data_IF_223369892766
#
_entry.id   IF_223369892766
#
_cell.length_a   1.000
_cell.length_b   1.000
_cell.length_c   1.000
_cell.angle_alpha   90.00
_cell.angle_beta   90.00
_cell.angle_gamma   90.00
#
_symmetry.space_group_name_H-M   'P 1'
#
loop_
_entity.id
_entity.type
_entity.pdbx_description
1 polymer ?
#
# COMPACT_ATOMS: atom_id res chain seq x y z
N UNK A 1 19.27 23.06 -2.77
CA UNK A 1 18.55 23.11 -4.31
C UNK A 1 17.43 21.98 -4.83
N UNK A 2 16.08 23.02 -4.96
CA UNK A 2 14.89 22.51 -4.85
C UNK A 2 14.76 22.10 -6.99
N UNK A 3 14.93 20.84 -7.21
CA UNK A 3 14.44 20.28 -8.33
C UNK A 3 13.00 20.37 -9.22
N UNK A 4 12.95 21.37 -10.15
CA UNK A 4 11.77 21.26 -10.21
C UNK A 4 11.13 20.39 -10.98
N UNK A 5 10.27 19.37 -10.49
CA UNK A 5 8.90 18.27 -10.75
C UNK A 5 8.57 18.64 -12.11
N UNK A 6 8.57 20.14 -13.28
CA UNK A 6 7.69 20.09 -14.43
C UNK A 6 9.04 19.71 -15.41
N UNK A 7 9.94 18.90 -15.21
CA UNK A 7 10.89 18.75 -16.23
C UNK A 7 10.89 17.16 -16.51
N UNK A 8 10.18 16.52 -15.55
CA UNK A 8 10.22 14.98 -16.08
C UNK A 8 8.83 14.92 -17.47
N UNK A 9 7.78 15.38 -17.25
CA UNK A 9 6.86 15.38 -18.03
C UNK A 9 7.39 16.15 -19.78
N UNK A 10 8.30 16.74 -19.49
CA UNK A 10 8.88 17.33 -21.24
C UNK A 10 9.65 16.23 -21.55
N UNK A 11 10.31 15.12 -21.14
CA UNK A 11 11.34 14.43 -21.47
C UNK A 11 11.24 13.12 -22.09
N UNK A 12 9.93 12.85 -21.96
CA UNK A 12 9.36 11.24 -22.49
C UNK A 12 8.70 11.80 -24.16
N UNK A 13 9.22 12.29 -24.79
CA UNK A 13 8.30 12.20 -26.21
C UNK A 13 9.44 12.89 -27.11
N UNK A 14 10.68 13.03 -27.00
CA UNK A 14 11.46 13.03 -27.40
C UNK A 14 13.24 12.28 -27.80
N UNK A 15 13.12 11.01 -28.16
CA UNK A 15 14.41 10.04 -28.09
C UNK A 15 14.06 9.25 -29.31
N UNK A 16 13.61 9.52 -30.47
CA UNK A 16 13.99 8.83 -31.41
C UNK A 16 15.40 8.85 -31.84
N UNK A 17 15.93 7.77 -32.11
CA UNK A 17 17.38 7.73 -32.83
C UNK A 17 18.31 6.60 -32.15
N UNK A 18 18.14 5.19 -33.13
CA UNK A 18 19.45 4.53 -33.45
C UNK A 18 19.63 3.47 -32.25
N UNK A 19 19.05 2.39 -32.87
CA UNK A 19 19.75 0.93 -32.63
C UNK A 19 20.22 0.22 -33.51
N UNK A 20 21.05 0.27 -33.89
CA UNK A 20 21.79 -0.72 -34.50
C UNK A 20 21.76 -2.18 -34.34
N UNK A 21 21.39 -2.86 -35.46
CA UNK A 21 20.89 -4.31 -36.06
C UNK A 21 21.85 -4.89 -34.83
N UNK A 22 21.22 -6.25 -34.10
CA UNK A 22 21.85 -7.28 -34.12
C UNK A 22 21.07 -8.81 -34.52
N UNK A 23 21.71 -9.20 -35.88
CA UNK A 23 20.90 -10.71 -36.05
C UNK A 23 21.16 -11.80 -35.49
N UNK A 24 20.61 -12.52 -34.57
CA UNK A 24 20.45 -14.16 -34.33
C UNK A 24 18.99 -14.66 -34.43
N UNK A 25 18.56 -15.55 -35.15
CA UNK A 25 17.76 -16.36 -36.04
C UNK A 25 17.24 -17.24 -34.46
N UNK A 26 15.98 -17.59 -34.09
CA UNK A 26 15.66 -19.02 -33.98
C UNK A 26 13.88 -18.32 -33.39
N UNK A 27 12.69 -18.98 -34.38
CA UNK A 27 12.00 -19.55 -35.14
C UNK A 27 11.40 -20.80 -34.73
N UNK A 28 10.03 -19.98 -34.32
CA UNK A 28 8.95 -20.45 -34.56
C UNK A 28 7.49 -19.55 -34.13
N UNK A 29 6.81 -19.48 -35.15
CA UNK A 29 5.60 -19.19 -34.73
C UNK A 29 4.87 -18.49 -33.47
N UNK A 30 5.42 -17.50 -33.30
CA UNK A 30 3.95 -16.78 -32.37
C UNK A 30 3.22 -15.43 -33.48
N UNK A 31 1.95 -15.35 -33.94
CA UNK A 31 1.73 -14.38 -34.32
C UNK A 31 1.42 -13.51 -33.10
N UNK A 32 2.55 -12.69 -33.35
CA UNK A 32 2.20 -11.19 -32.71
C UNK A 32 1.38 -10.83 -32.91
N UNK A 33 0.63 -10.38 -31.59
CA UNK A 33 -0.90 -10.06 -30.67
C UNK A 33 -1.43 -9.53 -32.46
N UNK A 34 -2.45 -9.56 -32.94
CA UNK A 34 -3.71 -8.97 -33.90
C UNK A 34 -3.89 -7.89 -33.14
N UNK A 35 -3.39 -6.93 -33.43
CA UNK A 35 -4.05 -5.47 -33.17
C UNK A 35 -5.59 -5.84 -33.21
N UNK A 36 -6.17 -6.24 -31.75
CA UNK A 36 -7.82 -6.28 -31.98
C UNK A 36 -8.00 -5.38 -32.17
N UNK A 37 -9.40 -5.37 -32.57
CA UNK A 37 -10.32 -4.20 -33.10
C UNK A 37 -10.07 -3.58 -31.77
N UNK A 38 -9.59 -1.96 -31.73
CA UNK A 38 -9.80 -1.35 -31.18
C UNK A 38 -11.52 -1.48 -30.61
N UNK A 39 -11.44 -1.63 -28.92
CA UNK A 39 -12.73 -1.70 -28.60
C UNK A 39 -12.90 -0.24 -28.68
N UNK A 40 -13.99 0.54 -29.10
CA UNK A 40 -13.95 1.71 -29.70
C UNK A 40 -14.05 2.32 -28.20
N UNK A 41 -12.79 3.17 -28.30
CA UNK A 41 -12.82 3.47 -27.23
C UNK A 41 -13.62 4.30 -26.31
N UNK A 42 -14.49 4.21 -25.78
CA UNK A 42 -15.81 4.21 -25.22
C UNK A 42 -15.49 5.63 -23.90
N UNK A 43 -16.21 6.34 -23.40
CA UNK A 43 -16.35 7.14 -22.72
C UNK A 43 -16.22 6.51 -21.14
N UNK A 44 -15.80 6.64 -20.41
CA UNK A 44 -16.12 6.07 -18.82
C UNK A 44 -17.29 6.14 -18.62
N UNK A 45 -17.58 5.06 -17.79
CA UNK A 45 -19.13 5.96 -17.03
C UNK A 45 -19.25 6.70 -15.73
N UNK A 46 -19.79 7.61 -15.56
CA UNK A 46 -19.33 8.00 -14.07
C UNK A 46 -18.69 7.09 -12.78
N UNK A 47 -19.31 6.17 -12.63
CA UNK A 47 -18.83 4.41 -12.20
C UNK A 47 -18.04 4.22 -12.13
N UNK A 48 -17.02 4.42 -13.38
CA UNK A 48 -15.90 3.41 -13.98
C UNK A 48 -15.26 4.83 -13.47
N UNK A 49 -15.25 5.82 -13.74
CA UNK A 49 -14.20 7.32 -13.50
C UNK A 49 -14.30 7.17 -11.95
N UNK A 50 -15.13 6.88 -11.67
CA UNK A 50 -15.19 7.20 -9.93
C UNK A 50 -14.51 6.54 -8.97
N UNK A 51 -14.64 5.41 -9.42
CA UNK A 51 -13.84 4.01 -9.08
C UNK A 51 -12.03 4.32 -9.31
N UNK A 52 -11.81 4.78 -10.71
CA UNK A 52 -10.40 4.96 -10.58
C UNK A 52 -10.01 6.26 -9.90
N UNK A 53 -10.78 7.39 -9.81
CA UNK A 53 -10.32 8.43 -9.19
C UNK A 53 -10.11 8.34 -7.74
N UNK A 54 -10.98 7.54 -7.34
CA UNK A 54 -10.40 7.29 -6.11
C UNK A 54 -9.43 6.25 -5.24
N UNK A 55 -9.10 5.23 -6.66
CA UNK A 55 -7.62 4.45 -6.96
C UNK A 55 -6.86 5.27 -6.91
N UNK A 56 -6.60 6.20 -7.92
CA UNK A 56 -5.55 6.99 -8.35
C UNK A 56 -5.40 8.17 -6.80
N UNK A 57 -6.06 8.75 -6.02
CA UNK A 57 -6.03 8.89 -5.18
C UNK A 57 -5.50 8.35 -3.37
N UNK A 58 -5.91 6.76 -3.59
CA UNK A 58 -4.98 5.75 -2.83
C UNK A 58 -3.53 5.83 -3.11
N UNK A 59 -3.51 5.42 -4.43
CA UNK A 59 -2.36 5.19 -5.07
C UNK A 59 -1.32 6.46 -4.54
N UNK A 60 -1.76 7.57 -4.66
CA UNK A 60 -1.33 9.13 -4.69
C UNK A 60 -0.51 8.98 -3.11
N UNK A 61 -1.17 8.75 -1.99
CA UNK A 61 -1.34 8.36 -0.60
C UNK A 61 -0.23 7.69 -0.30
N UNK A 62 -0.17 6.20 -0.93
CA UNK A 62 0.54 5.18 -0.70
C UNK A 62 2.15 4.97 -1.06
N UNK A 63 2.09 6.05 -2.44
CA UNK A 63 3.22 7.03 -3.13
C UNK A 63 3.86 7.58 -2.44
N UNK A 64 3.40 8.56 -1.67
CA UNK A 64 3.83 9.75 -0.47
C UNK A 64 4.50 8.92 0.54
N UNK A 65 3.57 7.74 1.19
CA UNK A 65 4.34 7.29 2.37
C UNK A 65 5.41 5.85 1.61
N UNK A 66 5.31 5.64 0.84
CA UNK A 66 6.42 4.60 0.38
C UNK A 66 7.68 5.27 0.26
N UNK A 67 7.18 6.22 -0.40
CA UNK A 67 8.82 7.36 -0.66
C UNK A 67 9.48 7.66 0.77
N UNK A 68 8.56 8.45 1.74
CA UNK A 68 8.67 8.15 3.30
C UNK A 68 10.12 6.72 3.72
N UNK A 69 9.18 5.65 3.37
CA UNK A 69 10.13 4.48 3.77
C UNK A 69 11.18 4.33 3.04
N UNK A 70 10.94 4.46 1.78
CA UNK A 70 12.15 4.47 0.22
C UNK A 70 13.39 5.21 0.94
N UNK A 71 13.21 6.90 1.13
CA UNK A 71 13.57 7.77 1.65
C UNK A 71 15.16 7.38 2.97
N UNK A 72 14.66 6.51 4.09
CA UNK A 72 15.47 5.92 4.52
C UNK A 72 15.88 4.84 4.90
N UNK A 73 15.01 4.30 4.25
CA UNK A 73 15.12 2.31 4.71
C UNK A 73 14.92 1.93 3.13
N UNK A 74 15.24 2.43 2.19
CA UNK A 74 15.32 1.58 0.76
C UNK A 74 16.56 1.74 0.15
N UNK A 75 16.84 1.71 -1.26
CA UNK A 75 17.95 1.78 -1.84
C UNK A 75 17.67 3.34 -2.87
N UNK A 76 18.75 3.78 -2.87
CA UNK A 76 18.88 4.82 -3.15
C UNK A 76 19.45 4.96 -4.52
N UNK A 77 18.57 5.28 -5.40
CA UNK A 77 18.98 5.73 -7.15
C UNK A 77 18.18 6.35 -7.95
N UNK A 78 18.00 6.33 -9.07
CA UNK A 78 17.64 7.31 -9.79
C UNK A 78 16.14 6.60 -10.55
N UNK A 79 15.64 5.52 -10.49
CA UNK A 79 14.35 4.77 -9.85
C UNK A 79 13.26 5.46 -9.72
N UNK A 80 13.63 5.28 -8.05
CA UNK A 80 12.92 5.95 -7.33
C UNK A 80 13.41 7.33 -6.19
N UNK A 81 13.40 8.58 -6.64
CA UNK A 81 14.31 9.57 -6.19
C UNK A 81 13.55 9.92 -5.09
N UNK A 82 14.77 10.31 -3.64
CA UNK A 82 14.32 10.90 -2.78
C UNK A 82 15.44 10.42 -1.37
N UNK A 83 15.54 11.34 0.11
CA UNK A 83 16.36 11.04 0.56
C UNK A 83 18.44 10.80 0.71
N UNK A 84 18.30 10.16 1.36
CA UNK A 84 20.26 9.56 1.54
C UNK A 84 20.20 8.50 2.38
N UNK A 85 19.49 7.65 2.37
CA UNK A 85 19.52 6.32 3.46
C UNK A 85 19.89 6.79 4.98
N UNK A 86 19.24 6.15 5.43
CA UNK A 86 19.58 6.13 7.27
C UNK A 86 20.32 4.63 7.42
N UNK A 87 21.57 4.73 7.74
CA UNK A 87 22.15 3.10 7.93
C UNK A 87 21.72 2.26 8.93
N UNK A 88 21.23 2.85 10.45
CA UNK A 88 20.82 2.54 11.22
C UNK A 88 19.61 1.71 11.59
N UNK A 89 18.65 2.68 10.34
CA UNK A 89 17.06 2.30 10.52
C UNK A 89 17.56 0.67 9.51
N UNK A 90 18.11 1.17 8.55
CA UNK A 90 18.17 -0.12 7.36
C UNK A 90 18.58 -1.34 8.18
N UNK A 91 19.33 -1.28 9.60
CA UNK A 91 20.44 -2.51 9.59
C UNK A 91 18.88 -2.31 10.51
N UNK A 92 18.15 -1.63 11.44
CA UNK A 92 17.10 -2.14 12.31
C UNK A 92 15.87 -3.06 11.33
N UNK A 93 15.91 -2.82 10.42
CA UNK A 93 14.70 -3.03 9.21
C UNK A 93 15.25 -4.35 8.83
N UNK A 94 17.02 -4.38 8.57
CA UNK A 94 17.46 -5.71 8.23
C UNK A 94 17.16 -7.06 9.21
N UNK A 95 16.94 -6.80 10.05
CA UNK A 95 16.44 -7.49 10.99
C UNK A 95 15.30 -8.41 10.87
N UNK A 96 14.52 -7.67 9.63
CA UNK A 96 12.99 -8.36 9.73
C UNK A 96 13.50 -9.45 8.75
N UNK A 97 14.10 -8.72 7.57
CA UNK A 97 14.75 -9.74 6.08
C UNK A 97 15.97 -8.96 5.79
N UNK A 98 16.97 -9.84 5.50
CA UNK A 98 18.23 -9.30 4.68
C UNK A 98 18.28 -8.11 3.77
N UNK A 99 16.83 -8.42 2.92
CA UNK A 99 16.86 -7.85 1.50
C UNK A 99 16.01 -6.71 1.95
N UNK A 100 15.32 -6.14 3.18
CA UNK A 100 14.26 -5.14 3.32
C UNK A 100 14.38 -4.16 2.71
N UNK A 101 15.62 -3.58 2.27
CA UNK A 101 16.01 -2.21 1.16
C UNK A 101 15.51 -2.16 -0.35
N UNK A 102 15.86 -3.94 -0.56
CA UNK A 102 14.92 -4.14 -2.37
C UNK A 102 13.58 -3.76 -2.02
N UNK A 103 12.46 -4.60 -1.21
CA UNK A 103 11.73 -4.79 -0.95
C UNK A 103 10.43 -3.26 -0.83
N UNK A 104 10.98 -2.49 -0.11
CA UNK A 104 10.98 -1.26 0.35
C UNK A 104 10.93 -0.49 -1.33
N UNK A 105 12.13 0.06 -1.36
CA UNK A 105 12.27 0.09 -3.10
C UNK A 105 11.24 -0.53 -4.11
N UNK A 106 11.42 -1.72 -4.69
CA UNK A 106 10.66 -2.03 -5.48
C UNK A 106 9.18 -1.30 -5.68
N UNK A 107 8.72 -1.65 -3.93
CA UNK A 107 6.77 -1.77 -3.37
C UNK A 107 7.13 -0.04 -4.16
N UNK A 108 7.65 0.79 -3.66
CA UNK A 108 7.82 2.46 -3.96
C UNK A 108 8.29 2.88 -5.45
N UNK A 109 8.44 1.98 -6.31
CA UNK A 109 8.16 1.84 -7.59
C UNK A 109 7.07 1.47 -8.42
N UNK A 110 6.29 0.64 -7.44
CA UNK A 110 5.24 0.08 -8.20
C UNK A 110 4.49 1.11 -8.00
N UNK A 111 4.06 1.33 -6.36
CA UNK A 111 2.65 2.43 -6.17
C UNK A 111 3.06 3.93 -7.18
N UNK A 112 4.39 4.19 -7.21
CA UNK A 112 4.56 5.66 -8.27
C UNK A 112 4.25 5.39 -9.40
N UNK A 113 3.92 3.48 -10.27
CA UNK A 113 3.83 3.48 -11.55
C UNK A 113 1.99 3.35 -11.06
N UNK A 114 1.90 3.04 -10.48
CA UNK A 114 0.09 2.57 -10.07
C UNK A 114 -0.35 4.17 -10.64
N UNK A 115 -0.21 5.18 -9.55
CA UNK A 115 -0.27 6.67 -9.68
C UNK A 115 -0.81 7.07 -10.48
N UNK A 116 0.56 7.44 -11.59
CA UNK A 116 1.00 7.62 -13.31
C UNK A 116 0.44 7.13 -13.64
N UNK A 117 -0.03 5.52 -13.63
CA UNK A 117 -0.55 5.11 -14.83
C UNK A 117 -2.30 5.21 -14.91
N UNK A 118 -2.71 5.12 -13.58
CA UNK A 118 -4.03 5.50 -13.24
C UNK A 118 -4.69 6.88 -14.21
N UNK A 119 -3.92 8.14 -13.37
CA UNK A 119 -4.10 9.47 -14.23
C UNK A 119 -3.75 9.24 -15.28
N UNK A 120 -3.09 8.86 -16.05
CA UNK A 120 -2.65 9.11 -17.42
C UNK A 120 -3.75 8.35 -18.18
N UNK A 121 -4.47 7.39 -17.73
CA UNK A 121 -5.44 6.90 -18.19
C UNK A 121 -6.98 7.42 -18.39
N UNK A 122 -7.24 7.80 -17.27
CA UNK A 122 -7.92 8.77 -16.41
C UNK A 122 -8.35 10.07 -17.70
N UNK A 123 -6.93 10.46 -17.95
CA UNK A 123 -6.31 11.65 -18.72
C UNK A 123 -6.73 11.36 -20.58
N UNK A 124 -6.73 9.60 -20.89
CA UNK A 124 -6.79 9.35 -22.19
C UNK A 124 -8.19 9.40 -22.28
N UNK A 125 -9.03 9.57 -21.75
CA UNK A 125 -10.67 9.55 -21.55
C UNK A 125 -11.71 10.11 -21.34
N UNK A 126 -10.61 11.90 -21.20
CA UNK A 126 -11.18 13.41 -20.75
C UNK A 126 -11.66 12.52 -19.57
N UNK A 127 -11.73 11.85 -18.82
CA UNK A 127 -12.33 11.86 -17.60
C UNK A 127 -11.03 12.99 -16.42
N UNK A 128 -11.97 13.56 -15.37
CA UNK A 128 -10.92 14.12 -14.37
C UNK A 128 -9.86 13.07 -14.07
N UNK A 129 -9.03 13.77 -13.43
CA UNK A 129 -7.51 13.04 -13.22
C UNK A 129 -7.44 13.34 -11.61
N UNK A 130 -7.00 13.13 -10.70
CA UNK A 130 -6.84 13.23 -9.16
C UNK A 130 -5.18 13.85 -9.47
N UNK A 131 -5.36 14.71 -8.22
CA UNK A 131 -3.82 15.90 -7.94
C UNK A 131 -3.96 16.29 -6.85
N UNK A 132 -3.04 15.74 -5.56
CA UNK A 132 -3.37 15.93 -4.17
C UNK A 132 -2.21 17.35 -3.47
N UNK A 133 -1.18 17.89 -4.94
CA UNK A 133 -0.23 18.33 -4.26
C UNK A 133 -0.52 19.70 -3.68
N UNK A 134 -1.43 20.17 -3.39
CA UNK A 134 -2.06 21.21 -2.72
C UNK A 134 -2.04 21.03 -1.22
N UNK A 135 -2.34 19.54 -1.03
CA UNK A 135 -2.19 18.99 0.79
C UNK A 135 -0.89 18.27 1.21
N UNK A 136 -0.30 18.99 0.46
CA UNK A 136 1.50 18.37 0.69
C UNK A 136 1.71 19.32 1.60
N UNK A 137 1.33 19.16 3.22
CA UNK A 137 1.43 19.96 3.57
C UNK A 137 2.40 19.60 5.24
N UNK A 138 1.93 18.42 5.53
CA UNK A 138 2.44 17.96 6.49
C UNK A 138 3.99 17.91 6.58
N UNK A 139 4.59 17.53 7.50
CA UNK A 139 6.15 17.39 8.53
C UNK A 139 6.56 16.42 7.41
N UNK A 140 7.83 16.22 7.15
CA UNK A 140 9.15 15.11 6.72
C UNK A 140 9.62 14.69 8.25
N UNK A 141 9.84 14.00 8.40
CA UNK A 141 11.08 13.43 9.14
C UNK A 141 12.29 14.48 9.12
N UNK A 142 13.04 14.67 10.16
CA UNK A 142 14.10 15.29 10.84
C UNK A 142 15.34 14.63 10.78
N UNK A 143 15.40 12.94 10.97
CA UNK A 143 16.17 11.78 10.61
C UNK A 143 17.15 12.82 9.70
N UNK A 144 18.57 12.19 9.44
CA UNK A 144 19.32 12.19 8.96
C UNK A 144 18.86 11.01 7.99
N UNK A 145 19.20 11.21 6.58
CA UNK A 145 19.12 10.30 5.66
C UNK A 145 17.55 10.93 4.91
N UNK A 146 16.38 11.28 5.63
CA UNK A 146 14.80 11.58 5.15
C UNK A 146 15.04 12.89 4.23
N UNK A 147 14.15 12.74 3.11
CA UNK A 147 14.25 13.96 2.03
C UNK A 147 13.53 15.27 3.30
N UNK A 148 14.27 16.05 3.87
CA UNK A 148 14.18 16.99 4.63
C UNK A 148 13.38 17.99 4.20
N UNK A 149 12.32 18.84 4.73
CA UNK A 149 12.08 20.06 3.99
C UNK A 149 10.99 20.03 2.84
N UNK A 150 10.26 19.01 3.07
CA UNK A 150 9.30 18.97 2.10
C UNK A 150 8.18 18.31 2.57
N UNK A 151 6.60 18.92 1.87
CA UNK A 151 5.46 18.14 2.51
C UNK A 151 5.07 17.58 2.35
N UNK A 152 4.80 16.77 3.29
CA UNK A 152 4.07 15.71 2.96
C UNK A 152 2.39 15.08 3.07
N UNK A 153 1.71 13.89 2.12
CA UNK A 153 0.48 13.78 2.11
C UNK A 153 -0.18 12.75 3.34
N UNK A 154 1.14 11.93 4.09
CA UNK A 154 0.85 11.18 4.99
C UNK A 154 1.40 11.76 6.02
N UNK A 155 1.48 10.83 7.17
CA UNK A 155 2.33 11.13 8.71
C UNK A 155 2.67 9.66 9.09
N UNK A 156 3.51 9.13 9.24
CA UNK A 156 4.43 8.14 9.48
C UNK A 156 5.28 7.76 10.93
N UNK A 157 4.84 9.44 11.75
CA UNK A 157 5.18 9.38 13.11
C UNK A 157 4.15 9.64 14.14
N UNK A 158 3.23 9.13 13.74
CA UNK A 158 2.06 8.77 14.36
C UNK A 158 0.99 8.13 14.68
N UNK A 159 1.57 6.87 14.68
CA UNK A 159 0.66 5.93 13.63
C UNK A 159 0.05 4.89 14.84
N UNK A 160 -1.26 4.62 14.72
CA UNK A 160 -2.31 3.45 15.62
C UNK A 160 -2.35 2.27 14.87
N UNK A 161 -1.55 1.07 14.63
CA UNK A 161 -1.56 0.21 13.68
C UNK A 161 -2.25 -0.65 13.59
N UNK A 162 -3.41 -0.85 13.43
CA UNK A 162 -4.40 -2.35 13.50
C UNK A 162 -3.53 -3.39 12.48
N UNK A 163 -3.22 -4.46 13.82
CA UNK A 163 -2.64 -5.99 13.42
C UNK A 163 -3.20 -7.13 13.21
N UNK A 164 -4.70 -6.81 12.95
CA UNK A 164 -5.67 -8.12 12.92
C UNK A 164 -5.58 -8.42 11.72
N UNK A 165 -5.04 -8.12 11.07
CA UNK A 165 -5.27 -8.70 9.67
C UNK A 165 -4.23 -9.94 9.66
N UNK A 166 -3.08 -10.26 10.82
CA UNK A 166 -2.18 -11.14 10.55
C UNK A 166 -3.12 -12.79 11.36
N UNK A 167 -4.18 -12.40 12.54
CA UNK A 167 -5.17 -13.55 12.74
C UNK A 167 -6.41 -13.84 11.60
N UNK A 168 -6.63 -12.65 10.80
CA UNK A 168 -7.19 -12.75 9.67
C UNK A 168 -7.35 -13.56 8.93
N UNK A 169 -6.32 -13.67 8.61
CA UNK A 169 -6.08 -15.22 7.63
C UNK A 169 -5.36 -16.19 8.41
N UNK A 170 -5.65 -16.11 9.19
CA UNK A 170 -4.98 -17.88 10.03
C UNK A 170 -6.29 -18.51 10.76
N UNK A 171 -7.41 -17.53 11.11
CA UNK A 171 -8.62 -17.80 11.47
C UNK A 171 -9.57 -18.88 10.21
N UNK A 172 -9.41 -19.75 10.40
CA UNK A 172 -10.42 -20.27 9.40
C UNK A 172 -11.74 -20.33 9.21
N UNK A 173 -12.57 -20.03 10.25
CA UNK A 173 -13.82 -19.76 10.59
C UNK A 173 -14.66 -18.64 10.89
N UNK A 174 -13.69 -17.30 10.33
CA UNK A 174 -13.92 -16.13 10.56
C UNK A 174 -14.04 -15.20 9.33
N UNK A 175 -14.58 -14.51 9.09
CA UNK A 175 -14.62 -13.25 7.84
C UNK A 175 -15.00 -11.93 7.98
N UNK A 176 -14.03 -10.92 7.78
CA UNK A 176 -14.78 -9.65 8.23
C UNK A 176 -16.11 -9.13 7.46
N UNK A 177 -16.10 -10.22 6.52
CA UNK A 177 -17.78 -10.11 5.55
C UNK A 177 -19.06 -10.07 6.09
N UNK A 178 -18.84 -11.20 7.11
CA UNK A 178 -19.53 -11.44 8.22
C UNK A 178 -19.93 -10.52 9.07
N UNK A 179 -18.61 -9.62 9.59
CA UNK A 179 -19.28 -8.70 10.88
C UNK A 179 -18.43 -9.94 11.72
N UNK A 180 -17.31 -10.57 11.36
CA UNK A 180 -16.51 -10.67 12.50
C UNK A 180 -15.24 -10.10 12.57
N UNK A 181 -14.96 -10.57 14.01
CA UNK A 181 -13.62 -9.71 14.34
C UNK A 181 -12.25 -10.67 14.89
N UNK A 182 -11.32 -10.56 15.16
CA UNK A 182 -10.03 -10.79 14.58
C UNK A 182 -9.02 -10.04 16.20
N UNK A 183 -8.33 -11.12 16.60
CA UNK A 183 -7.40 -10.75 17.40
C UNK A 183 -6.23 -10.05 16.99
N UNK A 184 -5.40 -8.60 17.94
CA UNK A 184 -4.31 -8.59 17.31
C UNK A 184 -3.07 -9.25 17.61
N UNK A 185 -2.34 -9.05 16.43
CA UNK A 185 -0.86 -9.80 17.01
C UNK A 185 -0.33 -8.86 17.79
N UNK A 186 -0.56 -7.70 17.56
CA UNK A 186 0.64 -7.06 18.58
C UNK A 186 -0.52 -5.75 19.64
N UNK A 187 -1.43 -6.23 20.55
CA UNK A 187 -1.81 -5.14 20.88
C UNK A 187 -1.86 -4.39 21.50
N UNK A 188 -0.58 -3.79 21.50
CA UNK A 188 0.16 -2.43 22.37
C UNK A 188 0.72 -1.42 20.67
N UNK A 189 0.40 -1.85 19.80
CA UNK A 189 0.27 -1.56 18.43
C UNK A 189 -0.75 -0.88 17.99
N UNK A 190 -2.25 -1.28 18.56
CA UNK A 190 -3.41 -0.91 18.25
C UNK A 190 -4.14 -0.13 18.83
N UNK A 191 -2.88 0.49 20.29
CA UNK A 191 -3.43 1.92 20.99
C UNK A 191 -2.14 2.70 20.96
N UNK A 192 -2.63 4.15 21.35
CA UNK A 192 -1.42 5.40 21.14
C UNK A 192 -1.08 5.39 19.92
N UNK A 193 0.04 5.92 19.63
CA UNK A 193 0.56 6.47 18.61
C UNK A 193 1.80 6.43 18.59
N UNK A 194 2.55 5.73 17.47
CA UNK A 194 3.68 5.18 17.38
C UNK A 194 4.64 5.28 16.11
N UNK A 195 5.84 6.15 15.78
CA UNK A 195 6.48 6.23 14.75
C UNK A 195 7.08 4.89 13.88
N UNK A 196 6.66 4.47 12.91
CA UNK A 196 6.84 3.91 11.87
C UNK A 196 8.91 4.19 11.20
N UNK A 197 8.59 5.84 11.22
CA UNK A 197 10.15 6.08 10.97
C UNK A 197 10.39 7.14 11.89
N UNK A 198 12.01 7.22 11.67
CA UNK A 198 12.85 7.99 12.88
C UNK A 198 12.39 9.30 12.83
N UNK A 199 11.49 10.13 13.55
CA UNK A 199 11.22 10.92 14.05
C UNK A 199 12.48 12.55 13.40
N UNK A 200 13.79 11.73 14.17
CA UNK A 200 14.66 13.03 14.05
C UNK A 200 15.98 11.87 14.96
N UNK A 201 17.20 12.03 14.63
CA UNK A 201 18.15 11.39 14.88
C UNK A 201 18.03 10.75 16.29
N UNK A 202 17.87 11.49 17.13
CA UNK A 202 17.06 10.91 18.91
C UNK A 202 16.53 9.26 18.29
N UNK A 203 15.77 9.30 17.69
CA UNK A 203 15.13 7.79 17.59
C UNK A 203 15.94 6.95 17.21
N UNK A 204 17.36 7.21 16.68
CA UNK A 204 18.04 6.22 16.25
C UNK A 204 19.02 5.27 17.71
N UNK A 205 18.70 5.53 18.70
CA UNK A 205 18.87 5.20 19.99
C UNK A 205 18.10 5.36 21.21
N UNK A 206 18.27 4.15 22.16
CA UNK A 206 19.56 3.23 21.83
C UNK A 206 18.62 1.75 20.92
N UNK A 207 19.11 1.11 20.70
CA UNK A 207 19.27 0.06 19.77
C UNK A 207 17.87 -0.62 19.92
N UNK A 208 17.21 -0.93 20.55
CA UNK A 208 15.77 -1.42 21.36
C UNK A 208 14.99 -0.69 20.85
N UNK A 209 15.30 0.68 20.48
CA UNK A 209 14.09 1.63 20.40
C UNK A 209 14.08 1.80 18.82
N UNK A 210 14.97 2.22 17.68
CA UNK A 210 15.16 2.00 16.53
C UNK A 210 14.69 0.49 15.95
N UNK A 211 14.84 -0.47 16.68
CA UNK A 211 14.21 -1.76 16.31
C UNK A 211 12.73 -1.53 16.83
N UNK A 212 12.31 -1.05 17.78
CA UNK A 212 10.81 -0.73 17.97
C UNK A 212 9.86 -0.30 16.79
N UNK A 213 10.79 0.88 16.28
CA UNK A 213 10.47 1.79 15.15
C UNK A 213 9.87 0.62 13.87
N UNK A 214 11.58 0.03 13.63
CA UNK A 214 11.14 -0.86 12.30
C UNK A 214 10.66 -1.96 12.66
N UNK A 215 10.11 -1.99 13.91
CA UNK A 215 9.21 -3.42 13.99
C UNK A 215 7.64 -2.80 13.78
N UNK A 216 7.14 -1.47 14.06
CA UNK A 216 6.56 -0.65 13.70
C UNK A 216 6.14 -0.39 12.33
N UNK A 217 7.31 -0.19 11.89
CA UNK A 217 7.26 -0.50 10.04
C UNK A 217 6.34 -1.55 9.22
N UNK A 218 7.26 -2.47 9.60
CA UNK A 218 7.12 -4.18 9.53
C UNK A 218 5.73 -4.06 9.36
N UNK A 219 4.64 -4.08 10.82
CA UNK A 219 3.70 -4.08 10.69
C UNK A 219 2.93 -3.62 10.02
N UNK A 220 3.06 -2.45 10.14
CA UNK A 220 2.38 -1.09 8.94
C UNK A 220 2.41 -1.34 8.07
N UNK A 221 3.77 -1.91 7.29
CA UNK A 221 3.53 -2.62 6.03
C UNK A 221 2.67 -3.40 5.15
N UNK A 222 2.70 -4.33 6.06
CA UNK A 222 1.03 -5.60 6.01
C UNK A 222 -0.29 -4.82 6.35
N UNK A 223 -0.17 -4.04 7.07
CA UNK A 223 -1.40 -3.30 7.68
C UNK A 223 -2.08 -2.53 6.07
N UNK A 224 -1.05 -1.64 5.11
CA UNK A 224 -1.48 -1.21 4.13
C UNK A 224 -1.17 -1.85 3.10
N UNK A 225 -0.74 -2.68 2.92
CA UNK A 225 -1.05 -3.88 1.34
C UNK A 225 -2.49 -4.55 1.66
N UNK A 226 -2.46 -5.19 2.94
CA UNK A 226 -3.30 -5.67 3.18
C UNK A 226 -5.00 -4.70 2.58
N UNK A 227 -4.94 -4.10 2.82
CA UNK A 227 -5.81 -2.74 2.32
C UNK A 227 -6.18 -2.35 0.87
N UNK A 228 -4.94 -2.43 0.01
CA UNK A 228 -4.98 -2.34 -1.11
C UNK A 228 -5.03 -3.83 -1.72
N UNK A 229 -5.00 -4.92 -1.16
CA UNK A 229 -5.00 -6.15 -1.88
C UNK A 229 -6.42 -6.79 -1.42
N UNK A 230 -7.03 -5.77 -0.92
CA UNK A 230 -8.60 -6.21 -0.36
C UNK A 230 -9.76 -5.40 -1.44
N UNK A 231 -8.90 -4.03 -1.89
CA UNK A 231 -9.75 -2.80 -1.59
C UNK A 231 -9.96 -3.01 -3.48
N UNK A 232 -9.42 -3.30 -4.34
CA UNK A 232 -8.82 -3.30 -5.82
C UNK A 232 -10.59 -4.61 -5.88
N UNK A 233 -10.13 -5.94 -5.63
CA UNK A 233 -11.01 -6.78 -5.69
C UNK A 233 -12.82 -6.27 -5.09
N UNK A 234 -12.78 -5.27 -4.47
CA UNK A 234 -14.05 -5.04 -3.74
C UNK A 234 -14.61 -4.08 -4.74
N UNK A 235 -14.11 -2.79 -5.38
CA UNK A 235 -14.00 -2.39 -6.79
C UNK A 235 -14.06 -3.15 -7.57
N UNK A 236 -13.40 -4.10 -8.23
CA UNK A 236 -13.57 -4.15 -9.33
C UNK A 236 -15.31 -5.18 -9.50
N UNK A 237 -16.06 -5.69 -8.67
CA UNK A 237 -17.13 -5.52 -8.86
C UNK A 237 -17.78 -4.96 -9.27
N UNK A 238 -17.99 -3.54 -8.90
CA UNK A 238 -18.62 -2.43 -9.91
C UNK A 238 -18.39 -1.71 -11.08
N UNK A 239 -17.09 -2.36 -11.37
CA UNK A 239 -16.65 -2.11 -12.67
C UNK A 239 -17.47 -2.58 -13.98
N UNK A 240 -17.69 -1.57 -14.77
CA UNK A 240 -18.19 -1.99 -16.40
C UNK A 240 -17.57 -2.25 -17.38
N UNK A 241 -16.49 -1.32 -17.22
CA UNK A 241 -15.94 -0.56 -18.39
C UNK A 241 -14.60 -1.75 -18.85
N UNK A 242 -14.75 -2.49 -19.90
CA UNK A 242 -13.40 -4.12 -19.79
C UNK A 242 -12.08 -3.59 -19.65
N UNK A 243 -11.84 -2.44 -19.89
CA UNK A 243 -10.67 -1.56 -19.80
C UNK A 243 -10.45 -0.90 -18.64
N UNK A 244 -11.60 -0.80 -17.85
CA UNK A 244 -11.42 -0.38 -16.37
C UNK A 244 -11.15 -1.76 -15.83
N UNK A 245 -12.09 -2.30 -15.96
CA UNK A 245 -11.82 -4.08 -14.99
C UNK A 245 -10.59 -4.59 -15.02
N UNK A 246 -10.39 -4.82 -16.55
CA UNK A 246 -9.07 -5.37 -16.58
C UNK A 246 -7.36 -4.69 -15.55
N UNK A 247 -7.98 -2.85 -15.89
CA UNK A 247 -6.60 -2.25 -14.87
C UNK A 247 -7.09 -2.52 -13.39
N UNK A 248 -7.86 -2.77 -12.75
CA UNK A 248 -8.74 -2.84 -11.55
C UNK A 248 -7.97 -4.50 -11.18
N UNK A 249 -8.08 -5.46 -11.93
CA UNK A 249 -7.90 -7.33 -11.99
C UNK A 249 -6.70 -7.30 -12.37
N UNK A 250 -5.47 -6.33 -12.18
CA UNK A 250 -4.45 -6.53 -13.08
C UNK A 250 -3.14 -5.98 -12.21
N UNK A 251 -3.70 -4.64 -11.24
CA UNK A 251 -3.20 -4.11 -10.05
C UNK A 251 -3.45 -5.21 -8.90
N UNK A 252 -4.31 -4.89 -8.16
CA UNK A 252 -4.97 -6.00 -7.28
C UNK A 252 -4.42 -7.14 -7.19
N UNK A 253 -3.67 -7.53 -8.13
CA UNK A 253 -2.41 -8.45 -7.60
C UNK A 253 -1.54 -7.84 -7.44
N UNK A 254 -1.06 -7.56 -7.88
CA UNK A 254 0.57 -6.88 -7.23
C UNK A 254 0.69 -6.24 -6.39
N UNK A 255 -0.67 -5.67 -5.26
CA UNK A 255 -0.85 -5.44 -4.01
C UNK A 255 -0.85 -6.97 -3.25
N UNK A 256 -1.48 -7.70 -3.85
CA UNK A 256 -1.27 -9.15 -2.99
C UNK A 256 -0.03 -9.80 -3.12
N UNK A 257 1.01 -9.48 -3.65
CA UNK A 257 2.01 -10.08 -3.80
C UNK A 257 2.96 -9.37 -2.97
N UNK A 258 2.66 -7.97 -2.69
CA UNK A 258 3.51 -6.87 -1.49
C UNK A 258 2.97 -7.33 -0.19
N UNK A 259 1.01 -7.56 -0.16
CA UNK A 259 0.89 -7.97 1.32
C UNK A 259 2.11 -9.57 1.80
N UNK A 260 1.89 -10.45 0.50
CA UNK A 260 2.11 -11.58 0.99
C UNK A 260 3.87 -11.76 1.71
N UNK A 261 4.43 -10.63 0.75
CA UNK A 261 5.77 -10.38 1.17
C UNK A 261 6.35 -9.87 2.54
N UNK A 262 4.91 -8.55 3.06
CA UNK A 262 5.03 -8.11 4.17
C UNK A 262 4.63 -8.70 5.28
N UNK A 263 3.37 -9.41 4.69
CA UNK A 263 2.84 -10.32 5.46
C UNK A 263 3.56 -11.57 6.36
N UNK A 264 4.84 -12.31 5.78
CA UNK A 264 6.12 -13.08 5.74
C UNK A 264 6.85 -12.24 7.01
N UNK A 265 7.46 -10.76 6.47
CA UNK A 265 8.36 -10.65 7.00
C UNK A 265 7.82 -9.94 8.36
N UNK A 266 6.88 -9.00 8.60
CA UNK A 266 6.23 -8.99 10.19
C UNK A 266 6.55 -10.26 10.65
N UNK A 267 6.44 -11.29 10.36
CA UNK A 267 6.78 -12.07 11.59
C UNK A 267 8.32 -12.61 12.02
N UNK A 268 9.07 -11.80 11.36
CA UNK A 268 10.42 -11.51 12.15
C UNK A 268 10.77 -10.59 12.99
N UNK A 269 9.77 -9.82 13.35
CA UNK A 269 10.01 -8.70 14.87
C UNK A 269 10.49 -9.73 15.67
N UNK A 270 11.35 -8.92 16.31
CA UNK A 270 11.90 -9.73 18.00
C UNK A 270 11.22 -9.48 18.44
N UNK A 271 10.90 -10.23 19.85
CA UNK A 271 10.03 -9.71 20.74
C UNK A 271 10.65 -8.05 21.63
N UNK A 272 10.56 -7.33 21.99
CA UNK A 272 10.82 -6.59 22.74
C UNK A 272 10.05 -5.44 23.57
N UNK A 273 10.51 -4.34 24.33
CA UNK A 273 9.67 -3.82 25.10
C UNK A 273 10.34 -2.07 24.49
N UNK A 274 9.81 -1.24 23.86
CA UNK A 274 10.72 0.15 23.37
C UNK A 274 10.79 0.82 24.72
N UNK A 275 12.12 1.36 25.11
CA UNK A 275 12.57 1.61 25.81
C UNK A 275 12.41 3.24 26.04
N UNK A 276 11.87 3.46 25.44
CA UNK A 276 11.45 5.07 25.24
C UNK A 276 10.16 5.23 25.30
N UNK A 277 9.31 4.36 24.60
CA UNK A 277 7.67 4.07 24.94
C UNK A 277 7.42 2.86 25.87
N UNK A 278 7.63 2.75 27.27
CA UNK A 278 7.70 1.02 27.57
C UNK A 278 5.95 0.62 27.32
N UNK A 279 5.07 1.09 27.06
CA UNK A 279 3.63 1.04 26.80
C UNK A 279 3.82 0.28 25.23
N UNK A 280 4.76 0.24 23.82
CA UNK A 280 4.68 -0.57 22.93
C UNK A 280 5.85 -1.62 23.44
N UNK A 281 5.19 -2.68 23.30
CA UNK A 281 5.22 -4.06 23.45
C UNK A 281 4.90 -4.90 22.24
N UNK A 282 6.35 -5.49 22.02
CA UNK A 282 6.06 -6.66 20.86
C UNK A 282 6.42 -8.26 21.30
N UNK A 283 5.06 -8.71 21.41
CA UNK A 283 5.79 -9.80 22.13
C UNK A 283 6.07 -11.40 21.16
N UNK A 284 6.12 -12.62 21.61
CA UNK A 284 6.70 -13.46 21.01
C UNK A 284 5.19 -14.38 20.74
N UNK A 285 5.21 -14.03 19.01
CA UNK A 285 3.69 -14.58 18.38
C UNK A 285 4.15 -16.21 18.57
N UNK A 286 5.66 -16.61 19.11
CA UNK A 286 4.82 -18.12 19.00
C UNK A 286 5.25 -18.42 20.50
N UNK A 287 5.03 -17.92 21.13
CA UNK A 287 5.12 -18.19 23.01
C UNK A 287 3.51 -17.60 23.43
N UNK A 288 3.42 -18.64 24.46
CA UNK A 288 2.18 -18.18 25.36
C UNK A 288 2.55 -16.82 25.61
N UNK A 289 1.22 -16.17 26.05
CA UNK A 289 -0.06 -16.27 25.37
C UNK A 289 -0.39 -16.54 24.27
N UNK A 290 0.28 -15.90 23.29
CA UNK A 290 0.52 -16.45 21.62
C UNK A 290 0.78 -17.76 21.64
N UNK A 291 1.05 -18.45 19.97
CA UNK A 291 0.87 -19.33 19.62
C UNK A 291 0.05 -20.18 19.23
N UNK A 292 0.25 -21.22 18.80
CA UNK A 292 -0.88 -21.90 17.87
C UNK A 292 -0.96 -21.38 16.67
N UNK A 293 -1.79 -22.16 15.34
CA UNK A 293 -1.94 -21.96 14.26
C UNK A 293 -1.95 -20.31 13.73
N UNK A 294 -2.90 -19.31 15.23
CA UNK A 294 -3.37 -18.47 15.21
C UNK A 294 -2.53 -16.99 14.96
N UNK A 295 -1.44 -17.67 15.61
CA UNK A 295 -0.49 -16.58 15.49
C UNK A 295 0.86 -17.04 15.22
N UNK A 296 0.91 -18.21 14.46
CA UNK A 296 2.38 -18.72 14.35
C UNK A 296 2.82 -18.10 13.13
N UNK A 297 4.08 -17.34 13.16
CA UNK A 297 5.03 -16.88 12.14
C UNK A 297 5.18 -17.13 10.76
N UNK A 298 5.52 -18.56 10.23
CA UNK A 298 5.82 -19.36 9.48
C UNK A 298 4.70 -19.73 8.75
N UNK A 299 3.07 -19.40 9.18
CA UNK A 299 1.95 -19.91 8.37
C UNK A 299 1.50 -18.59 7.29
N UNK A 300 2.56 -18.49 6.13
CA UNK A 300 2.30 -17.42 5.62
C UNK A 300 1.01 -17.35 4.67
N UNK A 301 0.65 -18.62 3.75
CA UNK A 301 -0.54 -18.81 3.16
C UNK A 301 -2.30 -18.88 3.98
N UNK A 302 -2.97 -18.25 3.52
CA UNK A 302 -4.09 -18.03 3.91
C UNK A 302 -5.21 -19.43 4.51
N UNK A 303 -5.51 -19.26 5.85
CA UNK A 303 -6.65 -20.47 6.04
C UNK A 303 -7.83 -20.13 5.08
N UNK A 304 -8.44 -21.49 5.10
CA UNK A 304 -10.08 -21.29 4.17
C UNK A 304 -10.55 -21.00 5.27
N UNK A 305 -11.70 -20.09 4.71
CA UNK A 305 -12.39 -19.61 5.76
C UNK A 305 -14.18 -19.62 5.01
N UNK A 306 -15.11 -19.11 5.85
CA UNK A 306 -16.77 -19.11 5.08
C UNK A 306 -16.50 -18.10 3.61
N UNK A 307 -17.37 -18.27 3.01
CA UNK A 307 -17.06 -17.55 1.70
C UNK A 307 -18.26 -17.36 1.21
N UNK A 308 -18.93 -16.23 0.73
CA UNK A 308 -20.32 -16.11 0.58
C UNK A 308 -21.26 -16.65 1.13
N UNK A 309 -21.48 -17.77 1.81
CA UNK A 309 -22.73 -19.05 2.73
C UNK A 309 -21.54 -19.76 3.54
N UNK A 310 -22.34 -19.58 4.55
CA UNK A 310 -21.84 -20.17 5.60
C UNK A 310 -22.52 -22.35 5.47
N UNK A 311 -22.93 -21.90 4.25
CA UNK A 311 -23.70 -22.95 3.30
C UNK A 311 -22.41 -23.78 2.80
N UNK A 312 -22.07 -23.29 2.47
CA UNK A 312 -20.67 -23.50 1.09
C UNK A 312 -19.48 -23.93 1.86
N UNK A 313 -18.99 -24.98 1.21
CA UNK A 313 -17.27 -25.84 2.07
C UNK A 313 -16.47 -23.89 1.88
N UNK A 314 -15.59 -24.28 2.98
CA UNK A 314 -14.37 -23.58 3.26
C UNK A 314 -13.80 -22.63 2.35
N UNK A 315 -13.16 -21.66 1.64
CA UNK A 315 -11.76 -21.08 0.76
C UNK A 315 -11.47 -20.87 1.03
N UNK A 316 -10.11 -20.78 0.49
CA UNK A 316 -8.75 -19.62 0.30
C UNK A 316 -9.07 -18.54 0.00
N UNK A 317 -9.30 -17.19 0.63
CA UNK A 317 -9.76 -15.62 -0.27
C UNK A 317 -8.86 -15.11 0.20
N UNK A 318 -8.58 -13.85 -0.09
CA UNK A 318 -8.63 -12.56 0.13
C UNK A 318 -9.42 -12.18 0.92
N UNK A 319 -9.71 -11.08 1.85
CA UNK A 319 -10.98 -10.78 2.69
C UNK A 319 -10.30 -9.67 3.94
N UNK A 320 -11.40 -8.64 3.63
CA UNK A 320 -12.63 -8.64 3.08
C UNK A 320 -12.49 -8.44 1.52
N UNK A 321 -13.97 -8.58 0.77
CA UNK A 321 -14.00 -8.47 -0.59
C UNK A 321 -15.44 -7.66 -0.91
N UNK A 322 -16.48 -8.21 0.35
CA UNK A 322 -17.36 -6.93 0.35
C UNK A 322 -17.45 -5.55 -0.41
N UNK A 323 -18.39 -5.45 -1.35
CA UNK A 323 -18.16 -4.31 -2.00
C UNK A 323 -18.82 -3.02 -1.49
N UNK A 324 -19.81 -3.15 -0.92
CA UNK A 324 -20.54 -2.25 0.25
C UNK A 324 -19.39 -1.79 0.73
N UNK A 325 -19.82 -0.10 0.85
CA UNK A 325 -18.69 0.74 1.51
C UNK A 325 -17.38 0.49 1.48
N UNK A 326 -16.82 -0.05 0.75
CA UNK A 326 -15.44 -0.50 0.67
C UNK A 326 -14.48 0.89 0.50
N UNK A 327 -14.85 1.41 -0.67
CA UNK A 327 -13.89 2.73 -0.35
C UNK A 327 -13.78 3.80 0.82
N UNK A 328 -15.33 4.14 1.32
CA UNK A 328 -15.15 4.88 2.31
C UNK A 328 -14.85 3.86 3.89
N UNK A 329 -14.61 2.64 3.80
CA UNK A 329 -14.07 1.99 4.65
C UNK A 329 -12.54 1.84 4.81
N UNK A 330 -12.09 1.93 3.52
CA UNK A 330 -10.39 2.22 3.53
C UNK A 330 -9.82 3.74 3.80
N UNK A 331 -10.93 4.88 3.70
CA UNK A 331 -10.75 5.96 3.92
C UNK A 331 -10.38 5.99 5.20
N UNK A 332 -11.79 5.55 6.64
CA UNK A 332 -12.16 5.58 7.55
C UNK A 332 -10.79 4.74 7.96
N UNK A 333 -10.62 3.27 7.49
CA UNK A 333 -9.97 2.88 8.29
C UNK A 333 -8.04 3.51 8.41
N UNK A 334 -7.61 4.34 6.87
CA UNK A 334 -6.38 5.20 6.95
C UNK A 334 -6.70 5.90 8.24
N UNK A 335 -7.13 7.28 8.09
CA UNK A 335 -7.66 8.01 8.96
C UNK A 335 -7.74 7.59 10.37
N UNK A 336 -8.52 6.57 10.70
CA UNK A 336 -7.99 6.14 12.17
C UNK A 336 -7.02 5.50 12.41
N UNK A 337 -5.80 5.06 11.53
CA UNK A 337 -4.48 4.91 11.77
C UNK A 337 -3.55 6.22 12.07
N UNK A 338 -4.44 7.33 11.70
CA UNK A 338 -3.64 8.56 12.04
C UNK A 338 -2.82 9.00 11.28
N UNK A 339 -2.92 8.32 9.70
CA UNK A 339 -2.37 8.77 8.95
C UNK A 339 -2.37 10.18 8.18
N UNK A 340 -3.97 10.31 8.07
CA UNK A 340 -3.79 11.88 8.26
C UNK A 340 -4.13 13.24 8.89
N UNK A 341 -2.58 12.41 10.54
CA UNK A 341 -3.30 13.42 11.42
C UNK A 341 -2.53 15.15 11.09
N UNK A 342 -3.03 15.87 11.19
CA UNK A 342 -2.21 17.14 10.62
C UNK A 342 -3.36 17.66 9.45
N UNK A 343 -3.85 16.95 8.79
CA UNK A 343 -4.67 17.30 6.94
C UNK A 343 -5.85 18.30 7.19
N UNK A 344 -5.86 19.27 6.67
CA UNK A 344 -6.92 19.94 6.06
C UNK A 344 -8.05 19.52 6.64
N UNK A 345 -9.48 20.18 6.97
CA UNK A 345 -10.63 19.73 6.35
C UNK A 345 -11.03 19.99 4.98
N UNK A 346 -10.08 20.29 4.25
CA UNK A 346 -10.25 20.02 2.30
C UNK A 346 -10.25 18.75 2.23
N UNK A 347 -9.06 18.76 2.50
CA UNK A 347 -8.32 16.85 2.46
C UNK A 347 -9.59 15.99 2.59
N UNK A 348 -9.87 16.24 4.06
CA UNK A 348 -11.27 14.81 4.54
C UNK A 348 -12.93 15.25 3.68
N UNK A 349 -12.97 16.77 3.05
CA UNK A 349 -13.72 16.77 2.35
C UNK A 349 -13.92 16.02 0.97
N UNK A 350 -12.68 16.33 0.47
CA UNK A 350 -12.34 15.67 -1.25
C UNK A 350 -12.04 14.24 -1.40
N UNK A 351 -10.99 13.49 -0.33
CA UNK A 351 -11.58 12.69 0.01
C UNK A 351 -12.65 11.99 0.27
N UNK A 352 -13.15 12.19 1.32
CA UNK A 352 -14.70 11.50 1.34
C UNK A 352 -15.64 11.86 -0.22
N UNK A 353 -15.83 12.62 -0.89
CA UNK A 353 -16.32 13.25 -1.97
C UNK A 353 -15.78 12.16 -3.02
N UNK A 354 -14.31 11.30 -2.90
CA UNK A 354 -14.35 10.64 -4.12
C UNK A 354 -14.39 9.11 -3.54
N UNK A 355 -14.06 8.87 -1.98
CA UNK A 355 -14.95 7.49 -1.81
C UNK A 355 -16.37 7.32 -1.51
N UNK A 356 -17.32 8.30 -1.91
CA UNK A 356 -19.04 8.23 -1.69
C UNK A 356 -19.01 7.96 -2.82
N UNK A 357 -18.19 8.68 -4.11
CA UNK A 357 -18.67 8.52 -5.40
C UNK A 357 -18.52 7.05 -6.17
N UNK A 358 -17.33 6.72 -5.46
CA UNK A 358 -16.99 5.10 -5.92
C UNK A 358 -17.80 4.13 -5.39
N UNK A 359 -17.82 4.41 -4.15
CA UNK A 359 -19.20 3.34 -3.38
C UNK A 359 -20.43 3.43 -4.04
N UNK A 360 -20.65 4.39 -4.88
CA UNK A 360 -21.84 4.81 -5.46
C UNK A 360 -21.89 4.18 -6.79
N UNK A 361 -20.60 3.86 -7.35
CA UNK A 361 -20.51 3.19 -8.33
C UNK A 361 -21.35 1.93 -8.80
N UNK A 362 -22.62 1.93 -9.47
CA UNK A 362 -23.09 0.74 -9.89
C UNK A 362 -22.77 -0.39 -10.92
N UNK A 363 -22.63 -1.44 -11.03
CA UNK A 363 -22.66 -2.29 -12.05
C UNK A 363 -24.15 -1.69 -13.31
N UNK A 364 -23.57 -1.16 -14.31
CA UNK A 364 -25.10 -1.38 -15.06
C UNK A 364 -25.69 -2.47 -15.24
N UNK A 365 -26.80 -2.56 -15.30
CA UNK A 365 -27.07 -3.51 -16.05
C UNK A 365 -27.42 -3.56 -17.91
N UNK A 366 -26.46 -4.22 -18.54
CA UNK A 366 -25.97 -3.71 -19.58
C UNK A 366 -27.34 -4.03 -20.45
#
# INVERSE_FOLDING_TARGET
TSVNRRSFMKRGLTAAGAATVGAGLLGNGLSAASEGPEEKSGRLTPGDAAILRFLAAAEILETDLWQQYNELGGIQDNEVPGGSGNPTYTAALAVLDADMDQYIHDNTEDELTHEVFINAFLASKRADTVDLDEFRTLPSSQATGAAQQIGRLTNLMQLTVDTSWWTRYRVGNKNPDFGDTFDQAVPSLNVGQHPAIPRKDDDLTPNDHIQAIANTAGFHFGTIEQGGTSLYPSLAQRVTHPEVLRIVLSIGPTEAMHFQTWSDKAGNAPPLTDPNDPTLVFPDLNSPPFGGEEFQTNLIMPEPTIFLSRKLPACSIVRPTATKGAAMGALKFLTAMGLFIGQSPAFFELMTDLAEDADEARRGRG
#
